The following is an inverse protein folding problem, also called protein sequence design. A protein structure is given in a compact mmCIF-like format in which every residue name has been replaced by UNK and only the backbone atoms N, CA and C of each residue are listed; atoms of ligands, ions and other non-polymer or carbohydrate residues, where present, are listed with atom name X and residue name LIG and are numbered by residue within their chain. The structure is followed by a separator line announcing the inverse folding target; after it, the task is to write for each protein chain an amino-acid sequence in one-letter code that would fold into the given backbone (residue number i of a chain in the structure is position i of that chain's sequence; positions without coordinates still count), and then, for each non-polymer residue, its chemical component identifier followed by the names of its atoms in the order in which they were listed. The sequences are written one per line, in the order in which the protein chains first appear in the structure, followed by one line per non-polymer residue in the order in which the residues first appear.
data_IF_677253464474
#
_entry.id   IF_677253464474
#
_cell.length_a   1.000
_cell.length_b   1.000
_cell.length_c   1.000
_cell.angle_alpha   90.00
_cell.angle_beta   90.00
_cell.angle_gamma   90.00
#
_symmetry.space_group_name_H-M   'P 1'
#
loop_
_entity.id
_entity.type
_entity.pdbx_description
1 polymer ?
#
# COMPACT_ATOMS: atom_id res chain seq x y z
N UNK A 1 9.89 -3.63 -15.85
CA UNK A 1 8.35 -3.69 -16.32
C UNK A 1 7.91 -4.32 -15.11
N UNK A 2 8.12 -5.38 -14.33
CA UNK A 2 8.10 -6.30 -13.36
C UNK A 2 7.60 -5.14 -12.39
N UNK A 3 8.24 -4.15 -11.81
CA UNK A 3 8.00 -2.99 -10.88
C UNK A 3 6.61 -2.41 -11.62
N UNK A 4 6.42 -1.55 -12.73
CA UNK A 4 5.40 -1.23 -13.05
C UNK A 4 3.94 -2.23 -12.88
N UNK A 5 4.34 -3.07 -13.27
CA UNK A 5 3.15 -4.30 -13.01
C UNK A 5 2.65 -4.27 -11.77
N UNK A 6 3.72 -4.74 -10.49
CA UNK A 6 3.14 -4.03 -9.30
C UNK A 6 3.06 -3.21 -8.73
N UNK A 7 3.34 -2.19 -9.61
CA UNK A 7 2.04 -0.83 -9.13
C UNK A 7 0.84 -0.71 -9.54
N UNK A 8 0.96 -1.19 -10.92
CA UNK A 8 -0.73 -1.31 -11.59
C UNK A 8 -1.59 -2.05 -10.42
N UNK A 9 -1.06 -3.11 -9.85
CA UNK A 9 -1.81 -3.73 -8.95
C UNK A 9 -2.10 -3.50 -8.07
N UNK A 10 -1.33 -3.06 -7.62
CA UNK A 10 -1.69 -2.38 -6.09
C UNK A 10 -2.57 -1.27 -6.26
N UNK A 11 -2.29 -0.37 -7.40
CA UNK A 11 -3.47 0.54 -7.09
C UNK A 11 -4.94 -0.27 -8.13
N UNK A 12 -4.82 -1.11 -8.42
CA UNK A 12 -6.05 -2.14 -9.09
C UNK A 12 -6.66 -2.60 -7.79
N UNK A 13 -5.74 -2.82 -6.57
CA UNK A 13 -6.78 -3.28 -5.43
C UNK A 13 -6.88 -2.09 -4.44
N UNK A 14 -5.93 -0.97 -4.35
CA UNK A 14 -6.53 0.45 -4.05
C UNK A 14 -7.48 0.68 -4.15
N UNK A 15 -7.82 1.17 -5.21
CA UNK A 15 -8.65 2.53 -5.70
C UNK A 15 -10.06 1.92 -5.30
N UNK A 16 -10.41 0.65 -5.74
CA UNK A 16 -11.27 -0.06 -5.79
C UNK A 16 -11.83 -0.45 -4.51
N UNK A 17 -10.79 -1.02 -3.37
CA UNK A 17 -10.99 -1.32 -1.99
C UNK A 17 -11.67 0.43 -1.52
N UNK A 18 -10.60 1.02 -1.88
CA UNK A 18 -10.88 2.68 -0.99
C UNK A 18 -12.29 3.28 -1.44
N UNK A 19 -12.72 3.18 -2.70
CA UNK A 19 -14.24 3.79 -3.72
C UNK A 19 -15.33 3.01 -3.00
N UNK A 20 -15.26 1.46 -2.44
CA UNK A 20 -16.24 0.67 -2.06
C UNK A 20 -16.20 1.11 -0.39
N UNK A 21 -15.48 1.41 0.21
CA UNK A 21 -15.63 1.62 1.96
C UNK A 21 -15.84 3.09 1.93
N UNK A 22 -15.51 3.92 0.69
CA UNK A 22 -15.86 5.22 0.87
C UNK A 22 -17.40 5.39 0.20
N UNK A 23 -18.24 4.22 -0.15
CA UNK A 23 -19.68 4.27 -1.00
C UNK A 23 -20.60 3.84 0.58
N UNK A 24 -19.84 2.80 0.79
CA UNK A 24 -20.40 2.11 1.52
C UNK A 24 -20.62 2.41 3.14
N UNK A 25 -19.31 2.48 3.94
CA UNK A 25 -19.40 3.20 4.76
C UNK A 25 -19.09 4.06 5.72
N UNK A 26 -18.72 5.19 4.62
CA UNK A 26 -17.97 6.34 4.56
C UNK A 26 -17.09 6.58 5.93
N UNK A 27 -17.37 7.62 6.41
CA UNK A 27 -16.12 8.06 7.66
C UNK A 27 -16.13 7.75 9.34
N UNK A 28 -17.30 6.55 8.99
CA UNK A 28 -18.20 6.68 10.50
C UNK A 28 -17.21 5.31 10.94
N UNK A 29 -16.16 4.40 10.49
CA UNK A 29 -15.40 2.98 10.50
C UNK A 29 -14.16 3.30 9.93
N UNK A 30 -13.59 4.81 10.00
CA UNK A 30 -11.91 5.40 9.48
C UNK A 30 -11.14 4.06 9.76
N UNK A 31 -10.94 3.51 10.60
CA UNK A 31 -10.08 2.38 10.94
C UNK A 31 -10.17 1.37 9.96
N UNK A 32 -11.41 0.90 8.74
CA UNK A 32 -10.93 -0.08 8.23
C UNK A 32 -10.15 1.04 6.58
N UNK A 33 -10.33 1.41 6.64
CA UNK A 33 -9.64 2.24 5.61
C UNK A 33 -7.86 1.78 5.77
N UNK A 34 -7.81 1.24 6.66
CA UNK A 34 -6.08 0.94 6.53
C UNK A 34 -5.67 -0.40 5.92
N UNK A 35 -6.69 -0.95 5.31
CA UNK A 35 -7.15 -2.18 5.22
C UNK A 35 -6.38 -2.22 3.36
N UNK A 36 -6.97 -0.75 2.85
CA UNK A 36 -6.37 -0.62 1.35
C UNK A 36 -5.07 -0.79 1.32
N UNK A 37 -3.97 0.47 2.19
CA UNK A 37 -2.85 0.03 1.94
C UNK A 37 -1.97 -1.27 2.47
N UNK A 38 -2.14 -2.10 3.15
CA UNK A 38 -1.99 -3.80 3.51
C UNK A 38 -2.50 -4.01 2.60
N UNK A 39 -3.51 -4.32 1.97
CA UNK A 39 -3.76 -5.50 0.83
C UNK A 39 -3.27 -4.54 -0.43
N UNK A 40 -3.35 -3.51 -1.15
CA UNK A 40 -2.71 -3.13 -2.23
C UNK A 40 -1.12 -3.90 -1.88
N UNK A 41 -0.55 -3.59 -0.36
CA UNK A 41 1.20 -3.87 -0.53
C UNK A 41 1.63 -5.17 -0.61
N UNK A 42 0.22 -6.40 0.16
CA UNK A 42 0.06 -7.65 -0.23
C UNK A 42 0.10 -8.12 -1.88
N UNK A 43 -0.76 -7.67 -2.99
CA UNK A 43 -0.98 -8.10 -3.94
C UNK A 43 0.65 -7.29 -4.78
N UNK A 44 0.83 -6.58 -4.32
CA UNK A 44 2.43 -5.85 -4.83
C UNK A 44 3.54 -6.94 -4.53
N UNK A 45 3.76 -6.92 -3.44
CA UNK A 45 4.71 -8.18 -2.92
C UNK A 45 4.78 -9.35 -3.32
N UNK A 46 3.23 -10.11 -3.08
CA UNK A 46 2.72 -11.68 -3.68
C UNK A 46 3.63 -11.38 -5.34
N UNK A 47 2.85 -10.48 -6.08
CA UNK A 47 3.03 -10.35 -7.58
C UNK A 47 5.01 -10.53 -7.60
N UNK A 48 5.87 -9.63 -7.02
CA UNK A 48 6.97 -9.14 -7.17
C UNK A 48 7.45 -10.32 -6.79
N UNK A 49 6.85 -11.11 -5.51
CA UNK A 49 8.23 -12.21 -4.73
C UNK A 49 7.98 -13.51 -6.00
N UNK A 50 6.77 -13.79 -6.79
CA UNK A 50 7.15 -14.53 -8.10
C UNK A 50 7.36 -14.11 -9.11
N UNK A 51 7.07 -13.31 -9.68
CA UNK A 51 7.81 -12.42 -10.59
C UNK A 51 8.68 -11.31 -11.20
N UNK A 52 9.23 -10.93 -9.76
CA UNK A 52 10.27 -9.80 -10.29
C UNK A 52 11.23 -10.51 -9.83
N UNK A 53 12.57 -9.53 -10.94
CA UNK A 53 13.64 -9.85 -10.80
C UNK A 53 14.64 -8.80 -9.88
N UNK A 54 15.54 -9.05 -8.92
CA UNK A 54 15.96 -8.42 -8.21
C UNK A 54 15.59 -8.53 -6.53
N UNK A 55 16.78 -8.25 -5.96
CA UNK A 55 16.62 -8.40 -4.71
C UNK A 55 15.81 -7.39 -3.74
N UNK A 56 16.17 -7.50 -2.56
CA UNK A 56 15.58 -7.32 -1.31
C UNK A 56 14.86 -5.28 -1.44
N UNK A 57 16.07 -4.73 -2.15
CA UNK A 57 15.81 -3.48 -2.62
C UNK A 57 14.94 -2.77 -3.17
N UNK A 58 14.78 -3.72 -4.45
CA UNK A 58 14.20 -3.63 -5.51
C UNK A 58 12.20 -4.36 -5.41
N UNK A 59 12.69 -5.03 -4.45
CA UNK A 59 11.11 -5.55 -3.92
C UNK A 59 10.54 -4.29 -2.36
N UNK A 60 11.62 -3.71 -1.79
CA UNK A 60 10.62 -2.63 -1.29
C UNK A 60 10.03 -1.32 -2.12
N UNK A 61 10.90 -0.60 -3.42
CA UNK A 61 10.36 -0.42 -4.28
C UNK A 61 9.19 -0.41 -4.90
N UNK A 62 8.73 -2.04 -5.20
CA UNK A 62 8.15 -2.64 -6.04
C UNK A 62 6.00 -2.21 -4.97
N UNK A 63 6.57 -2.24 -4.04
CA UNK A 63 5.39 -2.46 -3.03
C UNK A 63 5.04 -1.07 -2.06
N UNK A 64 6.09 -0.53 -1.35
CA UNK A 64 6.16 1.02 -0.78
C UNK A 64 5.62 1.81 -1.63
N UNK A 65 6.03 2.20 -2.72
CA UNK A 65 5.28 3.89 -3.08
C UNK A 65 4.22 4.22 -3.94
N UNK A 66 3.74 3.16 -4.25
CA UNK A 66 2.09 3.48 -4.46
C UNK A 66 0.70 3.30 -3.40
N UNK A 67 1.25 2.52 -2.56
CA UNK A 67 -0.22 2.87 -1.35
C UNK A 67 0.44 4.36 -0.58
N UNK A 68 1.44 4.85 -0.74
CA UNK A 68 1.49 5.97 -0.31
C UNK A 68 1.38 7.05 -1.04
N UNK A 69 1.33 7.28 -1.98
CA UNK A 69 1.70 8.07 -3.06
C UNK A 69 -0.27 8.07 -3.66
N UNK A 70 -0.80 6.88 -3.58
CA UNK A 70 -2.32 6.66 -3.71
C UNK A 70 -3.10 7.10 -2.38
N UNK A 71 -2.58 7.13 -1.18
CA UNK A 71 -3.04 7.67 0.00
C UNK A 71 -2.93 9.13 0.17
N UNK A 72 -1.66 9.53 -0.72
CA UNK A 72 -1.30 10.88 -0.33
C UNK A 72 -2.24 11.83 -1.04
N UNK A 73 -2.78 11.17 -2.45
CA UNK A 73 -3.52 11.56 -3.34
C UNK A 73 -4.61 11.98 -3.05
N UNK A 74 -5.29 10.47 -2.25
CA UNK A 74 -6.54 10.56 -1.47
C UNK A 74 -6.90 11.42 -0.90
N UNK A 75 -6.03 11.79 -0.27
CA UNK A 75 -6.21 13.07 1.14
C UNK A 75 -6.36 14.50 0.59
N UNK A 76 -5.33 14.75 -0.87
CA UNK A 76 -5.03 15.75 -0.97
C UNK A 76 -6.79 15.75 -1.90
N UNK A 77 -7.11 15.38 -2.37
CA UNK A 77 -8.65 15.28 -2.88
C UNK A 77 -9.82 15.91 -2.19
N UNK A 78 -9.63 15.31 -0.70
CA UNK A 78 -10.63 15.79 0.00
C UNK A 78 -10.22 17.37 0.91
N UNK A 79 -8.63 17.24 1.08
CA UNK A 79 -8.41 18.64 1.86
C UNK A 79 -6.89 18.98 1.29
N UNK A 80 -6.82 20.25 0.31
CA UNK A 80 -5.92 20.44 0.11
C UNK A 80 -5.37 21.53 1.56
N UNK A 81 -3.99 20.90 1.93
CA UNK A 81 -3.63 21.48 3.54
C UNK A 81 -3.37 22.91 3.09
N UNK A 82 -3.32 23.82 3.64
CA UNK A 82 -3.21 25.37 4.03
C UNK A 82 -2.26 25.86 4.74
N UNK A 83 -2.41 25.16 6.17
CA UNK A 83 -1.28 25.37 6.74
C UNK A 83 -0.19 24.70 7.78
N UNK A 84 0.80 25.12 8.04
CA UNK A 84 1.59 24.47 8.73
C UNK A 84 1.37 22.93 9.12
N UNK A 85 0.60 22.93 10.07
CA UNK A 85 -0.44 21.85 10.83
C UNK A 85 -0.70 20.96 9.75
N UNK A 86 -1.41 21.46 9.20
CA UNK A 86 -1.89 20.70 7.73
C UNK A 86 -1.64 19.58 7.15
N UNK A 87 0.22 20.36 6.54
CA UNK A 87 0.87 19.54 6.44
C UNK A 87 2.03 18.49 6.83
N UNK A 88 1.93 18.65 8.43
CA UNK A 88 2.17 17.91 9.43
C UNK A 88 1.34 16.50 9.69
N UNK A 89 -0.01 16.65 9.64
CA UNK A 89 -0.91 15.66 9.38
C UNK A 89 -0.83 15.13 8.26
N UNK A 90 -0.89 15.82 7.09
CA UNK A 90 -0.67 15.41 5.58
C UNK A 90 1.17 14.28 5.63
N UNK A 91 1.46 14.67 6.34
CA UNK A 91 2.85 14.06 6.43
C UNK A 91 2.62 12.54 7.46
N UNK A 92 2.20 12.61 8.52
CA UNK A 92 1.84 11.52 9.39
C UNK A 92 1.13 10.51 8.57
N UNK A 93 -0.24 10.69 7.75
CA UNK A 93 -1.01 10.30 6.79
C UNK A 93 -0.15 9.35 5.84
N UNK A 94 0.68 9.74 5.17
CA UNK A 94 2.11 9.19 4.24
C UNK A 94 2.49 8.44 5.04
N UNK A 95 3.19 8.38 5.96
CA UNK A 95 3.78 8.28 7.03
C UNK A 95 3.09 6.34 7.60
N UNK A 96 2.44 6.24 7.66
CA UNK A 96 1.25 5.93 8.26
C UNK A 96 0.70 4.41 7.27
N UNK A 97 0.96 5.07 6.30
CA UNK A 97 0.48 4.47 4.70
C UNK A 97 1.55 3.52 4.63
N UNK A 98 2.92 4.33 4.59
CA UNK A 98 3.83 3.37 4.64
C UNK A 98 4.55 2.16 5.43
N UNK A 99 3.94 2.85 6.82
CA UNK A 99 4.02 1.38 7.54
C UNK A 99 2.88 0.09 7.32
N UNK A 100 1.60 0.96 6.96
CA UNK A 100 1.10 -0.30 6.57
C UNK A 100 1.40 -1.10 5.36
N UNK A 101 2.12 -0.20 4.45
CA UNK A 101 2.36 -1.30 3.32
C UNK A 101 3.84 -2.30 3.77
N UNK A 102 4.33 -1.62 4.35
CA UNK A 102 5.29 -2.60 5.47
C UNK A 102 5.04 -3.58 5.91
N UNK A 103 3.77 -3.60 6.54
CA UNK A 103 2.68 -4.45 7.76
C UNK A 103 2.40 -5.36 6.65
N UNK A 104 1.61 -4.69 5.30
CA UNK A 104 1.34 -6.15 4.27
C UNK A 104 2.81 -6.77 3.39
N UNK A 105 3.83 -5.63 3.43
CA UNK A 105 5.01 -6.89 3.20
C UNK A 105 5.49 -7.74 4.21
N UNK A 106 5.67 -7.62 5.33
CA UNK A 106 5.71 -8.62 6.40
C UNK A 106 5.30 -9.66 6.06
N UNK A 107 3.62 -9.36 5.94
CA UNK A 107 2.56 -10.64 5.83
C UNK A 107 2.49 -11.65 4.96
N UNK A 108 3.24 -11.33 3.62
CA UNK A 108 3.21 -11.85 2.67
C UNK A 108 5.05 -13.07 2.59
N UNK A 109 5.77 -12.21 3.45
CA UNK A 109 7.49 -12.67 3.76
C UNK A 109 7.03 -13.88 4.94
N UNK A 110 6.23 -13.54 5.88
CA UNK A 110 6.02 -14.58 6.67
C UNK A 110 5.36 -15.73 6.05
N UNK A 111 4.34 -15.29 5.48
CA UNK A 111 3.37 -16.50 4.88
C UNK A 111 4.34 -17.14 4.24
N UNK A 112 5.37 -16.58 3.13
CA UNK A 112 5.98 -17.45 2.50
C UNK A 112 7.26 -18.35 2.98
N UNK A 113 7.82 -17.94 4.27
CA UNK A 113 8.66 -18.60 5.25
C UNK A 113 7.73 -19.83 6.10
N UNK A 114 6.74 -19.44 6.66
CA UNK A 114 5.73 -20.54 7.20
C UNK A 114 5.33 -21.40 6.13
N UNK A 115 5.10 -21.65 4.67
CA UNK A 115 4.29 -22.18 3.82
C UNK A 115 5.90 -22.95 3.04
N UNK A 116 7.08 -22.83 3.40
CA UNK A 116 8.55 -23.56 3.13
C UNK A 116 8.76 -23.65 1.67
N UNK A 117 8.29 -22.14 1.14
CA UNK A 117 8.91 -21.68 -0.05
C UNK A 117 10.16 -21.47 -0.27
N UNK A 118 11.00 -22.40 0.39
CA UNK A 118 12.77 -22.19 0.15
C UNK A 118 12.57 -23.21 -1.13
N UNK A 119 12.25 -22.45 -2.33
CA UNK A 119 12.94 -22.80 -3.66
C UNK A 119 13.91 -22.31 -4.29
N UNK A 120 15.16 -22.68 -4.47
CA UNK A 120 16.35 -21.79 -4.67
C UNK A 120 17.14 -21.19 -4.10
#
# INVERSE_FOLDING_TARGET
MDLLRAWILAAVVYLPLNFVLSVTIGYSLYWLYILCPILAAVAASWYHAERGVGGWARHLLAVLPVPIVLNGYWSLLQQIPSTAEQWGDFAMALAQAGILAAVGLGLVMLTRLLLGEQGE
#
